data_IF_949892016888
#
_entry.id   IF_949892016888
#
_cell.length_a   1.000
_cell.length_b   1.000
_cell.length_c   1.000
_cell.angle_alpha   90.00
_cell.angle_beta   90.00
_cell.angle_gamma   90.00
#
_symmetry.space_group_name_H-M   'P 1'
#
loop_
_entity.id
_entity.type
_entity.pdbx_description
1 polymer ?
#
# COMPACT_ATOMS: atom_id res chain seq x y z
N UNK A 1 -4.12 20.64 -14.93
CA UNK A 1 -5.03 19.78 -14.93
C UNK A 1 -5.29 19.87 -12.85
N UNK A 2 -4.70 19.15 -11.92
CA UNK A 2 -5.29 18.75 -10.62
C UNK A 2 -5.31 20.26 -10.06
N UNK A 3 -3.72 21.08 -10.09
CA UNK A 3 -3.48 22.37 -9.34
C UNK A 3 -4.61 23.36 -10.10
N UNK A 4 -5.10 23.38 -11.44
CA UNK A 4 -5.97 24.10 -11.50
C UNK A 4 -7.54 24.27 -10.94
N UNK A 5 -7.64 23.16 -10.82
CA UNK A 5 -9.23 22.50 -10.49
C UNK A 5 -8.89 22.81 -8.44
N UNK A 6 -7.73 22.38 -8.40
CA UNK A 6 -7.71 23.05 -6.21
C UNK A 6 -7.94 24.31 -6.42
N UNK A 7 -7.08 25.33 -7.52
CA UNK A 7 -7.46 26.74 -7.44
C UNK A 7 -8.79 27.50 -7.69
N UNK A 8 -8.97 27.02 -8.55
CA UNK A 8 -10.61 27.07 -9.40
C UNK A 8 -11.86 26.85 -8.12
N UNK A 9 -11.54 25.88 -7.15
CA UNK A 9 -12.91 25.40 -6.45
C UNK A 9 -13.38 24.48 -7.03
N UNK A 10 -14.13 23.56 -6.02
CA UNK A 10 -14.72 21.84 -6.17
C UNK A 10 -15.77 21.69 -7.03
N UNK A 11 -16.47 23.20 -7.03
CA UNK A 11 -17.86 22.76 -7.65
C UNK A 11 -18.38 22.12 -9.46
N UNK A 12 -17.46 21.52 -9.76
CA UNK A 12 -17.77 20.77 -10.84
C UNK A 12 -17.29 19.53 -10.51
N UNK A 13 -17.67 18.34 -10.16
CA UNK A 13 -17.26 17.28 -9.37
C UNK A 13 -16.79 16.53 -10.44
N UNK A 14 -17.52 16.79 -12.00
CA UNK A 14 -17.57 15.50 -12.83
C UNK A 14 -16.43 14.47 -13.59
N UNK A 15 -15.14 15.56 -13.50
CA UNK A 15 -13.71 15.10 -13.41
C UNK A 15 -13.34 14.95 -12.07
N UNK A 16 -13.55 14.94 -10.88
CA UNK A 16 -13.63 13.79 -9.69
C UNK A 16 -13.95 12.38 -10.03
N UNK A 17 -14.78 12.17 -10.86
CA UNK A 17 -15.48 10.43 -10.68
C UNK A 17 -14.19 9.92 -11.69
N UNK A 18 -13.70 10.61 -12.75
CA UNK A 18 -12.42 9.70 -13.23
C UNK A 18 -11.30 9.54 -12.83
N UNK A 19 -10.82 10.74 -11.96
CA UNK A 19 -9.90 10.68 -11.27
C UNK A 19 -10.18 9.88 -9.80
N UNK A 20 -11.13 9.58 -9.26
CA UNK A 20 -11.38 8.24 -8.43
C UNK A 20 -11.27 7.04 -8.71
N UNK A 21 -11.86 6.94 -10.17
CA UNK A 21 -11.95 5.63 -10.77
C UNK A 21 -10.11 5.21 -11.50
N UNK A 22 -9.46 6.05 -11.25
CA UNK A 22 -7.85 6.25 -11.70
C UNK A 22 -7.45 5.29 -10.13
N UNK A 23 -7.42 6.04 -9.28
CA UNK A 23 -6.87 5.64 -7.66
C UNK A 23 -7.68 4.12 -7.35
N UNK A 24 -8.72 4.18 -7.75
CA UNK A 24 -9.63 2.55 -7.91
C UNK A 24 -9.32 1.74 -8.79
N UNK A 25 -9.00 1.96 -9.83
CA UNK A 25 -7.75 0.92 -10.66
C UNK A 25 -6.40 1.05 -10.18
N UNK A 26 -5.49 1.62 -9.84
CA UNK A 26 -4.36 1.68 -9.19
C UNK A 26 -4.33 0.56 -8.16
N UNK A 27 -5.67 1.38 -7.13
CA UNK A 27 -5.41 0.21 -5.83
C UNK A 27 -5.91 -1.26 -6.23
N UNK A 28 -6.73 -1.70 -6.67
CA UNK A 28 -7.11 -2.75 -7.12
C UNK A 28 -6.33 -3.68 -7.90
N UNK A 29 -5.32 -3.24 -9.17
CA UNK A 29 -4.31 -3.91 -9.68
C UNK A 29 -3.27 -3.77 -9.42
N UNK A 30 -2.49 -2.50 -8.96
CA UNK A 30 -1.23 -2.19 -8.37
C UNK A 30 -1.27 -2.59 -6.81
N UNK A 31 -2.20 -2.15 -6.62
CA UNK A 31 -2.26 -2.19 -4.91
C UNK A 31 -2.20 -4.22 -4.58
N UNK A 32 -3.07 -4.63 -5.69
CA UNK A 32 -3.38 -6.04 -5.42
C UNK A 32 -1.88 -6.89 -5.33
N UNK A 33 -1.32 -6.78 -6.30
CA UNK A 33 0.03 -7.03 -6.69
C UNK A 33 0.53 -8.48 -5.82
N UNK A 34 0.83 -7.62 -4.38
CA UNK A 34 1.78 -8.24 -3.55
C UNK A 34 0.80 -9.27 -2.84
N UNK A 35 -0.39 -9.25 -3.34
CA UNK A 35 -1.11 -10.30 -3.00
C UNK A 35 -0.22 -11.79 -3.70
N UNK A 36 0.12 -11.33 -4.78
CA UNK A 36 0.71 -12.78 -5.32
C UNK A 36 2.16 -13.37 -4.86
N UNK A 37 2.88 -12.38 -4.01
CA UNK A 37 3.83 -12.72 -3.10
C UNK A 37 3.30 -13.21 -1.79
N UNK A 38 2.23 -12.87 -1.28
CA UNK A 38 1.86 -13.33 0.06
C UNK A 38 1.50 -14.20 0.30
N UNK A 39 0.00 -14.82 -0.84
CA UNK A 39 -0.56 -15.83 -0.77
C UNK A 39 0.10 -17.20 -1.22
N UNK A 40 1.11 -17.29 -1.84
CA UNK A 40 1.74 -18.21 -1.71
C UNK A 40 2.97 -18.81 -1.20
N UNK A 41 3.33 -17.87 -0.37
CA UNK A 41 4.22 -17.55 0.93
C UNK A 41 3.57 -18.36 2.51
N UNK A 42 2.25 -17.99 2.10
CA UNK A 42 1.09 -18.36 3.47
C UNK A 42 1.27 -20.54 3.12
N UNK A 43 1.09 -20.17 1.48
CA UNK A 43 0.61 -21.79 1.04
C UNK A 43 2.22 -22.85 1.16
N UNK A 44 3.03 -21.84 1.65
CA UNK A 44 4.64 -22.58 1.38
C UNK A 44 4.67 -23.10 0.07
N UNK A 45 4.44 -22.22 -0.95
CA UNK A 45 4.89 -22.76 -2.43
C UNK A 45 6.48 -21.99 -2.76
N UNK A 46 7.02 -22.72 -3.20
CA UNK A 46 8.85 -22.09 -3.17
C UNK A 46 8.75 -22.12 -4.63
N UNK A 47 8.26 -22.44 -5.10
CA UNK A 47 8.10 -22.34 -6.79
C UNK A 47 7.95 -19.94 -7.45
N UNK A 48 7.09 -19.81 -5.96
CA UNK A 48 6.99 -18.50 -6.55
C UNK A 48 8.37 -17.67 -6.08
N UNK A 49 9.15 -18.04 -5.28
CA UNK A 49 10.32 -17.17 -5.22
C UNK A 49 10.94 -15.98 -6.27
N UNK A 50 10.54 -16.07 -7.32
CA UNK A 50 11.25 -15.00 -8.43
C UNK A 50 9.94 -14.33 -8.31
N UNK A 51 9.03 -14.78 -8.72
CA UNK A 51 7.69 -13.94 -8.73
C UNK A 51 7.73 -13.13 -8.06
N UNK A 52 7.76 -13.57 -6.59
CA UNK A 52 7.12 -12.71 -5.20
C UNK A 52 7.97 -11.53 -5.49
N UNK A 53 9.38 -11.27 -5.79
CA UNK A 53 9.82 -9.70 -5.64
C UNK A 53 9.99 -8.79 -6.64
N UNK A 54 9.31 -9.33 -7.59
CA UNK A 54 8.73 -8.72 -8.80
C UNK A 54 7.16 -7.85 -8.23
N UNK A 55 6.66 -9.00 -7.75
CA UNK A 55 5.07 -8.61 -6.99
C UNK A 55 5.48 -7.69 -6.01
N UNK A 56 6.45 -7.79 -4.80
CA UNK A 56 6.61 -7.14 -3.74
C UNK A 56 7.23 -5.46 -4.33
N UNK A 57 7.62 -5.09 -5.51
CA UNK A 57 8.06 -4.14 -5.86
C UNK A 57 6.79 -3.06 -6.36
N UNK A 58 5.82 -3.60 -6.60
CA UNK A 58 4.53 -2.95 -6.82
C UNK A 58 4.12 -2.23 -5.56
N UNK A 59 4.27 -2.95 -4.43
CA UNK A 59 4.32 -1.83 -3.13
C UNK A 59 5.01 -0.43 -2.77
N UNK A 60 5.74 -0.09 -4.31
CA UNK A 60 6.21 1.27 -4.11
C UNK A 60 5.32 1.85 -5.02
N UNK A 61 4.37 1.46 -5.45
CA UNK A 61 3.06 2.07 -6.26
C UNK A 61 2.02 2.66 -5.58
N UNK A 62 2.41 1.63 -4.61
CA UNK A 62 1.20 2.45 -3.01
C UNK A 62 1.61 3.88 -2.99
N UNK A 63 2.85 3.99 -2.72
CA UNK A 63 3.50 5.83 -2.63
C UNK A 63 2.68 6.81 -3.50
N UNK A 64 2.83 6.28 -4.81
CA UNK A 64 2.14 7.38 -5.66
C UNK A 64 0.72 7.06 -5.67
N UNK A 65 -0.14 5.53 -5.14
CA UNK A 65 -1.15 6.06 -4.82
C UNK A 65 -1.78 6.79 -3.68
N UNK A 66 -1.27 6.64 -2.50
CA UNK A 66 -1.53 7.67 -1.55
C UNK A 66 -1.57 8.89 -1.83
N UNK A 67 -0.06 9.74 -2.45
CA UNK A 67 -0.03 10.69 -2.49
C UNK A 67 -1.26 11.12 -3.45
N UNK A 68 -1.63 10.59 -4.83
CA UNK A 68 -2.58 10.88 -5.60
C UNK A 68 -4.10 10.62 -4.51
N UNK A 69 -4.07 9.82 -3.64
CA UNK A 69 -5.37 9.70 -2.86
C UNK A 69 -6.07 11.21 -2.25
N UNK A 70 -4.59 11.67 -1.97
CA UNK A 70 -5.06 13.26 -0.67
C UNK A 70 -5.96 14.03 -1.80
N UNK A 71 -5.70 14.72 -2.95
CA UNK A 71 -6.84 15.14 -3.31
C UNK A 71 -8.40 14.51 -3.26
N UNK A 72 -8.81 13.62 -3.31
CA UNK A 72 -9.40 12.88 -3.74
C UNK A 72 -10.32 13.02 -1.37
N UNK A 73 -9.77 12.86 -0.52
CA UNK A 73 -10.08 12.52 0.64
C UNK A 73 -10.53 14.20 0.76
N UNK A 74 -10.08 15.38 -0.03
CA UNK A 74 -10.65 16.51 0.45
C UNK A 74 -12.31 16.88 -0.60
N UNK A 75 -12.01 16.21 -1.66
CA UNK A 75 -13.02 15.96 -2.78
C UNK A 75 -14.26 15.18 -2.00
N UNK A 76 -14.48 14.05 -1.18
CA UNK A 76 -15.12 13.32 -1.15
C UNK A 76 -16.59 13.95 -0.94
N UNK A 77 -17.80 13.54 -2.05
CA UNK A 77 -18.88 14.23 -1.95
C UNK A 77 -19.83 14.34 -0.56
N UNK A 78 -20.37 15.11 -0.39
CA UNK A 78 -21.63 15.50 0.87
C UNK A 78 -22.48 14.32 0.78
N UNK A 79 -22.95 14.23 2.03
CA UNK A 79 -23.93 13.18 2.55
C UNK A 79 -25.31 13.17 1.46
N UNK A 80 -26.06 14.72 1.57
CA UNK A 80 -26.86 14.76 1.19
C UNK A 80 -26.54 15.70 -0.10
N UNK A 81 -27.47 15.38 -1.33
CA UNK A 81 -27.32 16.24 -2.62
C UNK A 81 -28.79 15.85 -3.20
N UNK A 82 -29.32 17.30 -3.24
CA UNK A 82 -30.70 17.68 -3.74
C UNK A 82 -31.46 16.92 -3.15
N UNK A 83 -31.77 17.19 -1.82
CA UNK A 83 -32.18 16.59 -0.68
C UNK A 83 -32.42 15.24 -0.64
N UNK A 84 -31.75 14.48 -1.80
CA UNK A 84 -31.99 12.91 -1.16
C UNK A 84 -30.13 12.52 -0.24
N UNK A 85 -30.68 11.58 0.33
CA UNK A 85 -29.49 10.85 1.41
C UNK A 85 -29.05 9.81 0.77
N UNK A 86 -27.77 10.29 0.53
CA UNK A 86 -26.93 8.95 0.13
C UNK A 86 -27.29 7.96 0.67
N UNK A 87 -27.36 6.20 0.23
CA UNK A 87 -27.23 5.21 1.22
C UNK A 87 -26.13 4.57 1.43
N UNK A 88 -24.98 5.08 1.83
CA UNK A 88 -24.23 4.75 2.20
C UNK A 88 -23.46 4.45 3.24
N UNK A 89 -23.73 3.42 4.30
CA UNK A 89 -23.27 3.68 5.89
C UNK A 89 -22.00 4.44 6.08
N UNK A 90 -20.69 4.46 4.83
CA UNK A 90 -19.96 5.25 5.30
C UNK A 90 -20.68 6.92 5.46
N UNK A 91 -21.33 7.53 5.03
CA UNK A 91 -22.20 8.54 5.13
C UNK A 91 -23.13 9.33 5.89
N UNK A 92 -23.44 7.89 6.99
CA UNK A 92 -24.14 8.03 8.06
C UNK A 92 -23.57 9.27 9.12
N UNK A 93 -21.63 9.34 8.86
CA UNK A 93 -21.42 9.83 10.09
C UNK A 93 -21.32 11.75 9.73
N UNK A 94 -21.82 11.77 11.38
CA UNK A 94 -21.78 13.39 10.87
C UNK A 94 -20.46 13.91 10.90
N UNK A 95 -19.51 12.87 11.49
CA UNK A 95 -18.52 13.72 11.13
C UNK A 95 -17.36 12.97 9.49
N UNK A 96 -16.28 13.94 10.38
CA UNK A 96 -15.04 13.01 8.60
C UNK A 96 -14.53 12.06 9.07
N UNK A 97 -15.78 11.35 9.79
CA UNK A 97 -15.23 9.46 10.04
C UNK A 97 -14.85 9.16 8.46
N UNK A 98 -15.58 9.39 7.12
CA UNK A 98 -15.26 8.56 6.36
C UNK A 98 -13.82 8.47 5.94
N UNK A 99 -13.34 10.40 5.50
CA UNK A 99 -11.96 10.74 5.30
C UNK A 99 -11.05 10.00 5.63
N UNK A 100 -11.17 10.06 7.26
CA UNK A 100 -10.13 9.71 8.06
C UNK A 100 -10.03 7.99 8.06
N UNK A 101 -10.79 7.30 7.47
CA UNK A 101 -11.07 5.93 7.70
C UNK A 101 -10.28 5.36 6.00
N UNK A 102 -10.83 6.00 5.16
CA UNK A 102 -10.36 6.03 3.89
C UNK A 102 -8.89 6.62 3.83
N UNK A 103 -8.42 7.68 4.64
CA UNK A 103 -6.38 7.90 4.71
C UNK A 103 -5.58 7.10 5.46
N UNK A 104 -6.45 6.08 6.71
CA UNK A 104 -5.55 5.90 7.47
C UNK A 104 -5.52 4.58 6.98
N UNK A 105 -6.71 3.91 6.08
CA UNK A 105 -6.74 2.22 4.99
C UNK A 105 -5.97 2.34 4.30
N UNK A 106 -5.70 3.73 3.38
CA UNK A 106 -4.49 3.85 1.83
C UNK A 106 -3.04 3.76 2.86
N UNK A 107 -3.12 4.63 3.79
CA UNK A 107 -1.72 4.82 4.28
C UNK A 107 -0.64 4.04 5.02
N UNK A 108 -1.94 3.49 5.43
CA UNK A 108 -1.55 1.73 6.33
C UNK A 108 -1.08 0.55 5.20
N UNK A 109 -2.30 0.47 4.04
CA UNK A 109 -1.71 -0.18 3.31
C UNK A 109 -0.44 -0.13 2.42
N UNK A 110 0.02 1.33 2.45
CA UNK A 110 1.02 2.00 1.81
C UNK A 110 2.25 1.17 2.52
N UNK A 111 2.12 1.61 4.09
CA UNK A 111 3.54 1.35 5.01
C UNK A 111 3.67 -0.10 5.35
N UNK A 112 2.55 -0.82 4.87
CA UNK A 112 2.58 -2.58 5.24
C UNK A 112 2.74 -3.18 4.35
N UNK A 113 2.70 -2.40 2.79
CA UNK A 113 3.41 -2.76 1.56
C UNK A 113 4.96 -2.42 1.28
N UNK A 114 5.44 -1.15 2.01
CA UNK A 114 6.79 -1.11 2.15
C UNK A 114 7.30 -1.86 3.01
N UNK A 115 6.55 -1.85 4.43
CA UNK A 115 7.12 -3.12 4.86
C UNK A 115 7.57 -4.17 4.88
N UNK A 116 6.47 -4.98 4.21
CA UNK A 116 6.85 -6.24 3.33
C UNK A 116 7.54 -6.18 2.18
N UNK A 117 7.82 -5.53 1.32
CA UNK A 117 9.05 -4.74 0.14
C UNK A 117 10.31 -5.39 1.10
N UNK A 118 10.55 -4.22 2.08
CA UNK A 118 11.87 -4.09 3.07
C UNK A 118 12.12 -5.56 3.95
N UNK A 119 11.06 -6.10 4.30
CA UNK A 119 11.00 -7.39 5.18
C UNK A 119 11.42 -8.72 3.89
N UNK A 120 11.25 -8.49 3.01
CA UNK A 120 11.59 -9.36 1.78
C UNK A 120 12.96 -9.40 1.25
N UNK A 121 13.12 -8.16 1.34
CA UNK A 121 14.73 -7.67 0.94
C UNK A 121 16.41 -7.94 1.94
N UNK A 122 15.79 -7.88 2.94
CA UNK A 122 16.45 -7.94 4.48
C UNK A 122 17.97 -9.20 3.81
N UNK A 123 17.66 -10.51 2.86
CA UNK A 123 18.56 -11.49 3.16
C UNK A 123 19.35 -10.57 1.43
N UNK A 124 18.85 -9.92 0.80
CA UNK A 124 19.57 -8.95 -0.61
C UNK A 124 20.16 -8.47 0.16
N UNK A 125 19.99 -7.21 0.95
CA UNK A 125 20.63 -6.49 1.39
C UNK A 125 22.12 -6.79 2.39
N UNK A 126 21.74 -8.10 2.78
CA UNK A 126 22.91 -8.57 4.06
C UNK A 126 23.94 -8.81 2.65
N UNK A 127 23.33 -10.22 1.71
CA UNK A 127 24.58 -10.14 0.71
C UNK A 127 25.01 -8.96 -0.05
N UNK A 128 24.64 -7.92 -0.09
CA UNK A 128 25.13 -6.54 -1.02
C UNK A 128 26.08 -6.04 -0.02
N UNK A 129 25.92 -6.00 1.53
CA UNK A 129 26.76 -5.70 2.53
C UNK A 129 28.36 -6.57 1.97
N UNK A 130 28.14 -7.81 2.02
CA UNK A 130 28.69 -8.52 2.61
C UNK A 130 30.00 -8.82 0.95
N UNK A 131 28.89 -8.94 -0.62
CA UNK A 131 29.93 -8.88 -1.16
C UNK A 131 29.89 -7.33 -2.52
N UNK A 132 29.23 -6.26 -1.96
CA UNK A 132 28.79 -4.88 -2.62
C UNK A 132 30.06 -4.25 -2.29
N UNK A 133 30.62 -3.40 -2.72
CA UNK A 133 31.58 -2.31 -3.35
C UNK A 133 30.56 -0.85 -2.78
N UNK A 134 31.76 0.08 -2.44
CA UNK A 134 31.19 1.35 -2.38
C UNK A 134 29.47 1.73 -1.85
N UNK A 135 29.05 2.37 -1.96
CA UNK A 135 27.92 2.68 -1.35
C UNK A 135 27.12 1.52 -1.30
N UNK A 136 27.14 1.02 -1.92
CA UNK A 136 26.39 -0.08 -1.89
C UNK A 136 26.20 -0.93 -0.61
N UNK A 137 27.59 -1.51 -0.53
CA UNK A 137 28.42 -1.77 0.71
C UNK A 137 27.87 -1.13 1.95
N UNK A 138 27.71 0.04 2.10
CA UNK A 138 27.35 0.92 3.09
C UNK A 138 25.98 0.65 3.39
N UNK A 139 24.84 1.35 2.53
CA UNK A 139 23.75 1.10 2.38
C UNK A 139 23.35 -0.66 2.53
N UNK A 140 23.88 -1.29 2.63
CA UNK A 140 24.00 -2.89 3.09
C UNK A 140 23.97 -3.10 4.52
N UNK A 141 25.31 -2.91 4.91
CA UNK A 141 25.41 -2.71 6.16
C UNK A 141 24.32 -2.04 7.08
N UNK A 142 23.64 -0.57 6.90
CA UNK A 142 22.57 -0.06 7.44
C UNK A 142 21.83 -0.49 7.76
N UNK A 143 21.20 -0.76 6.06
CA UNK A 143 19.81 -1.83 6.48
C UNK A 143 19.30 -3.10 6.44
N UNK A 144 20.66 -3.68 6.36
CA UNK A 144 20.36 -5.64 6.36
C UNK A 144 20.06 -5.60 7.90
N UNK A 145 20.30 -4.59 8.98
CA UNK A 145 19.77 -4.94 10.43
C UNK A 145 20.94 -6.33 11.12
N UNK A 146 21.82 -6.46 10.80
CA UNK A 146 22.54 -7.70 11.06
C UNK A 146 22.22 -8.93 10.67
N UNK A 147 21.43 -8.74 9.61
CA UNK A 147 20.82 -10.31 9.07
C UNK A 147 22.03 -10.74 8.89
N UNK A 148 22.42 -12.16 8.74
CA UNK A 148 23.68 -13.41 9.18
C UNK A 148 23.06 -14.51 8.62
N UNK A 149 21.52 -14.67 8.47
CA UNK A 149 21.05 -15.97 7.88
C UNK A 149 20.63 -17.07 8.68
N UNK A 150 20.98 -17.05 10.63
CA UNK A 150 20.84 -18.18 11.69
C UNK A 150 19.26 -18.50 11.18
N UNK A 151 18.60 -19.56 11.27
CA UNK A 151 17.48 -20.56 11.54
C UNK A 151 16.48 -19.43 12.38
N UNK A 152 17.04 -19.21 13.70
CA UNK A 152 16.59 -17.66 14.62
C UNK A 152 16.13 -16.74 14.12
N UNK A 153 16.84 -16.23 12.71
CA UNK A 153 16.36 -15.10 11.94
C UNK A 153 15.59 -15.15 10.91
N UNK A 154 15.80 -16.22 10.20
CA UNK A 154 14.77 -16.39 9.25
C UNK A 154 13.24 -17.26 9.81
N UNK A 155 13.13 -17.70 11.18
CA UNK A 155 12.47 -17.82 11.48
C UNK A 155 11.26 -16.25 11.72
N UNK A 156 12.18 -15.80 12.64
CA UNK A 156 11.86 -14.46 12.66
C UNK A 156 11.02 -13.45 11.37
N UNK A 157 12.27 -13.38 10.57
CA UNK A 157 11.71 -12.83 9.28
C UNK A 157 10.34 -13.67 8.68
N UNK A 158 10.49 -14.86 8.68
CA UNK A 158 9.28 -15.22 7.67
C UNK A 158 7.96 -15.31 8.46
N UNK A 159 8.12 -15.29 9.57
CA UNK A 159 6.45 -15.07 10.64
C UNK A 159 6.21 -12.94 9.92
N UNK A 160 7.52 -12.00 10.94
CA UNK A 160 6.97 -10.62 10.03
C UNK A 160 6.71 -10.69 8.55
N UNK A 161 6.96 -11.60 7.86
CA UNK A 161 6.56 -11.33 6.19
C UNK A 161 4.87 -11.87 6.49
N UNK A 162 4.97 -13.33 6.73
CA UNK A 162 3.38 -13.54 7.81
C UNK A 162 2.20 -12.40 7.69
N UNK A 163 2.69 -12.06 9.08
CA UNK A 163 1.95 -10.58 9.66
C UNK A 163 2.00 -9.52 8.92
N UNK A 164 2.98 -9.23 8.29
CA UNK A 164 2.89 -7.73 7.58
C UNK A 164 1.29 -8.14 5.99
N UNK A 165 2.13 -9.51 5.60
CA UNK A 165 1.01 -9.93 4.29
C UNK A 165 -0.61 -10.42 4.71
N UNK A 166 -0.80 -10.27 6.23
CA UNK A 166 -1.53 -10.78 6.65
C UNK A 166 -2.65 -9.21 6.75
N UNK A 167 -1.87 -8.14 7.41
CA UNK A 167 -2.16 -6.61 7.28
C UNK A 167 -2.91 -6.42 6.11
N UNK A 168 -1.95 -6.13 5.23
CA UNK A 168 -1.99 -5.87 4.22
C UNK A 168 -3.12 -6.63 3.29
N UNK A 169 -3.04 -8.01 3.34
CA UNK A 169 -4.49 -8.61 2.58
C UNK A 169 -6.11 -7.92 3.18
N UNK A 170 -6.10 -7.65 4.94
CA UNK A 170 -6.86 -7.15 5.41
C UNK A 170 -7.30 -5.69 5.40
N UNK A 171 -6.29 -5.14 5.06
CA UNK A 171 -6.17 -3.42 4.73
C UNK A 171 -6.85 -3.14 3.32
N UNK A 172 -6.58 -4.26 2.50
CA UNK A 172 -6.65 -3.97 0.79
C UNK A 172 -8.05 -4.77 0.83
N UNK A 173 -8.58 -5.79 1.77
CA UNK A 173 -10.11 -5.78 1.43
C UNK A 173 -10.71 -4.70 1.66
N UNK A 174 -10.58 -4.02 2.90
CA UNK A 174 -10.75 -2.89 3.58
C UNK A 174 -11.15 -1.86 2.41
N UNK A 175 -9.78 -1.04 1.97
CA UNK A 175 -10.35 -0.21 1.50
C UNK A 175 -10.88 -0.74 -0.03
N UNK A 176 -10.99 -1.97 -0.26
CA UNK A 176 -12.27 -1.86 -1.69
C UNK A 176 -13.50 -1.90 -1.17
N UNK A 177 -13.86 -2.32 -0.14
CA UNK A 177 -15.15 -2.07 0.70
C UNK A 177 -15.61 -0.47 1.13
N UNK A 178 -14.93 0.43 0.83
CA UNK A 178 -15.01 2.24 1.00
C UNK A 178 -15.44 2.38 -0.02
#
# INVERSE_FOLDING_TARGET
GILLKVLNGFEDKSAWGYYAATISFLLTTAGAAPMVAIAPTIAKADWVRPITRIASLFSVVGIVTALASIPLIFALPPLIVDETRRRSIWFEATNYSPHVWFALSIFGLTLCGLGLLYSSSIPDLAAMRDHGTGWRKRLGKSLSRGFIGTDRQWKSLKMRIGMMGTFYFLLLMFVNFL
#
